data_IF_639279664742
#
_entry.id   IF_639279664742
#
_cell.length_a   1.000
_cell.length_b   1.000
_cell.length_c   1.000
_cell.angle_alpha   90.00
_cell.angle_beta   90.00
_cell.angle_gamma   90.00
#
_symmetry.space_group_name_H-M   'P 1'
#
loop_
_entity.id
_entity.type
_entity.pdbx_description
1 polymer ?
#
# COMPACT_ATOMS: atom_id res chain seq x y z
N UNK A 1 -14.58 -34.74 21.68
CA UNK A 1 -13.89 -33.45 21.52
C UNK A 1 -13.13 -33.15 20.44
N UNK A 2 -12.26 -33.64 19.95
CA UNK A 2 -11.14 -33.30 18.61
C UNK A 2 -11.87 -32.89 17.42
N UNK A 3 -13.27 -33.20 17.16
CA UNK A 3 -13.63 -32.90 15.96
C UNK A 3 -14.51 -31.38 16.25
N UNK A 4 -14.59 -31.14 17.80
CA UNK A 4 -15.64 -30.03 17.97
C UNK A 4 -14.44 -28.53 17.75
N UNK A 5 -12.96 -29.13 18.16
CA UNK A 5 -11.38 -28.24 18.62
C UNK A 5 -11.52 -27.70 16.94
N UNK A 6 -11.62 -28.68 15.61
CA UNK A 6 -11.43 -28.24 14.64
C UNK A 6 -12.02 -27.25 14.34
N UNK A 7 -13.38 -28.01 14.29
CA UNK A 7 -14.61 -26.83 13.91
C UNK A 7 -14.06 -25.58 14.00
N UNK A 8 -14.59 -25.44 15.65
CA UNK A 8 -14.17 -23.73 16.44
C UNK A 8 -12.69 -23.25 15.69
N UNK A 9 -11.60 -23.89 15.35
CA UNK A 9 -10.54 -23.49 14.70
C UNK A 9 -10.91 -22.92 13.55
N UNK A 10 -11.87 -23.58 12.25
CA UNK A 10 -11.70 -23.61 11.05
C UNK A 10 -12.42 -21.93 11.36
N UNK A 11 -13.94 -22.03 11.84
CA UNK A 11 -15.02 -20.63 11.59
C UNK A 11 -13.84 -19.69 13.00
N UNK A 12 -12.62 -19.78 13.05
CA UNK A 12 -12.08 -18.88 13.79
C UNK A 12 -10.82 -17.94 13.32
N UNK A 13 -10.14 -19.00 12.29
CA UNK A 13 -9.59 -18.72 10.58
C UNK A 13 -10.56 -18.21 9.70
N UNK A 14 -11.61 -18.53 9.61
CA UNK A 14 -12.20 -17.43 8.19
C UNK A 14 -13.23 -16.16 9.26
N UNK A 15 -12.84 -15.95 10.63
CA UNK A 15 -13.23 -14.32 10.85
C UNK A 15 -12.02 -14.00 11.14
N UNK A 16 -10.89 -14.24 11.41
CA UNK A 16 -9.81 -13.58 11.48
C UNK A 16 -9.08 -13.06 10.28
N UNK A 17 -9.55 -13.81 8.97
CA UNK A 17 -9.44 -14.07 7.59
C UNK A 17 -10.47 -12.64 7.42
N UNK A 18 -11.81 -12.76 7.39
CA UNK A 18 -12.83 -11.63 7.32
C UNK A 18 -12.20 -10.07 7.73
N UNK A 19 -11.76 -10.23 9.08
CA UNK A 19 -11.31 -9.36 10.03
C UNK A 19 -9.90 -8.72 8.99
N UNK A 20 -9.20 -9.45 8.85
CA UNK A 20 -8.03 -8.89 7.71
C UNK A 20 -8.05 -8.24 6.77
N UNK A 21 -9.23 -8.79 6.07
CA UNK A 21 -9.77 -8.30 5.05
C UNK A 21 -10.76 -6.85 4.97
N UNK A 22 -11.24 -6.83 6.50
CA UNK A 22 -11.55 -5.66 7.10
C UNK A 22 -10.42 -4.07 7.15
N UNK A 23 -9.24 -5.06 7.07
CA UNK A 23 -7.69 -3.95 7.31
C UNK A 23 -7.27 -3.65 6.05
N UNK A 24 -7.91 -4.74 4.98
CA UNK A 24 -7.14 -4.03 3.73
C UNK A 24 -6.97 -2.88 2.95
N UNK A 25 -8.32 -2.13 3.27
CA UNK A 25 -8.60 -0.97 2.91
C UNK A 25 -7.10 0.02 3.33
N UNK A 26 -6.95 0.07 4.87
CA UNK A 26 -5.96 0.99 5.40
C UNK A 26 -4.52 1.09 4.98
N UNK A 27 -4.32 -0.34 4.18
CA UNK A 27 -2.95 -1.05 3.41
C UNK A 27 -3.23 -0.49 1.96
N UNK A 28 -4.59 -0.54 1.25
CA UNK A 28 -4.58 -0.35 0.16
C UNK A 28 -4.56 1.41 -0.50
N UNK A 29 -5.71 2.04 0.22
CA UNK A 29 -4.76 3.05 0.16
C UNK A 29 -4.46 3.98 0.14
N UNK A 30 -3.37 4.21 1.05
CA UNK A 30 -2.04 4.26 1.25
C UNK A 30 -1.31 3.92 -0.13
N UNK A 31 -1.21 2.52 -0.44
CA UNK A 31 -0.26 2.34 -1.63
C UNK A 31 -0.95 3.12 -2.78
N UNK A 32 -1.78 3.12 -3.15
CA UNK A 32 -2.20 4.15 -4.58
C UNK A 32 -1.63 5.35 -4.63
N UNK A 33 -1.92 6.48 -3.32
CA UNK A 33 -1.02 7.16 -2.89
C UNK A 33 0.33 7.04 -3.42
N UNK A 34 0.96 6.02 -2.98
CA UNK A 34 2.52 5.80 -3.39
C UNK A 34 2.63 5.44 -4.42
N UNK A 35 2.11 4.60 -5.43
CA UNK A 35 1.92 4.22 -6.88
C UNK A 35 1.67 5.56 -7.57
N UNK A 36 0.97 6.50 -7.69
CA UNK A 36 1.37 7.39 -8.02
C UNK A 36 1.68 8.65 -7.52
N UNK A 37 2.40 8.43 -6.53
CA UNK A 37 3.78 9.69 -6.31
C UNK A 37 4.77 9.13 -7.11
N UNK A 38 5.25 8.30 -7.04
CA UNK A 38 6.00 6.90 -8.02
C UNK A 38 5.99 7.19 -9.26
N UNK A 39 5.04 7.00 -10.08
CA UNK A 39 4.12 7.59 -11.49
C UNK A 39 4.84 8.78 -11.45
N UNK A 40 3.99 9.58 -11.00
CA UNK A 40 4.15 11.42 -11.28
C UNK A 40 5.91 11.57 -11.34
N UNK A 41 7.39 10.81 -10.14
CA UNK A 41 8.35 11.10 -10.44
C UNK A 41 9.08 10.19 -11.65
N UNK A 42 8.76 8.96 -11.44
CA UNK A 42 9.42 8.38 -13.00
C UNK A 42 8.94 8.45 -14.50
N UNK A 43 7.68 9.34 -14.28
CA UNK A 43 6.87 10.23 -15.86
C UNK A 43 8.40 10.89 -16.50
N UNK A 44 9.05 11.48 -15.67
CA UNK A 44 10.01 12.43 -16.05
C UNK A 44 11.31 12.00 -16.79
N UNK A 45 11.54 10.57 -15.85
CA UNK A 45 12.76 10.25 -16.42
C UNK A 45 12.57 8.91 -17.48
N UNK A 46 11.32 7.64 -17.45
CA UNK A 46 11.31 6.88 -18.02
C UNK A 46 9.23 6.52 -18.24
N UNK A 47 9.16 7.55 -19.48
CA UNK A 47 7.83 7.60 -20.45
C UNK A 47 6.94 6.31 -20.08
N UNK A 48 8.35 5.41 -20.64
CA UNK A 48 7.49 3.84 -21.05
C UNK A 48 6.65 2.59 -19.87
N UNK A 49 7.09 3.31 -18.73
CA UNK A 49 6.66 2.50 -17.63
C UNK A 49 5.04 3.23 -17.29
N UNK A 50 4.69 4.22 -17.61
CA UNK A 50 3.41 4.84 -17.55
C UNK A 50 2.24 4.22 -17.63
N UNK A 51 2.09 3.09 -18.57
CA UNK A 51 0.76 2.65 -18.59
C UNK A 51 1.14 1.61 -17.39
N UNK A 52 2.24 1.01 -17.34
CA UNK A 52 2.15 -0.17 -16.40
C UNK A 52 1.71 0.50 -14.63
N UNK A 53 2.46 1.51 -14.48
CA UNK A 53 1.72 2.27 -13.35
C UNK A 53 0.37 2.81 -13.25
N UNK A 54 -0.02 3.19 -14.50
CA UNK A 54 -1.66 3.18 -14.59
C UNK A 54 -2.46 2.15 -13.92
N UNK A 55 -2.22 0.82 -14.96
CA UNK A 55 -3.31 -0.27 -14.84
C UNK A 55 -2.83 -1.05 -13.25
N UNK A 56 -1.53 -0.47 -12.49
CA UNK A 56 -1.20 -1.04 -11.28
C UNK A 56 -2.69 -0.23 -10.54
N UNK A 57 -2.15 1.17 -10.74
CA UNK A 57 -3.28 2.28 -9.93
C UNK A 57 -4.87 2.06 -10.18
N UNK A 58 -5.28 1.50 -11.49
CA UNK A 58 -6.17 0.77 -11.72
C UNK A 58 -7.00 -0.62 -11.04
N UNK A 59 -5.80 -1.85 -11.13
CA UNK A 59 -6.21 -2.52 -10.08
C UNK A 59 -6.14 -2.89 -8.50
N UNK A 60 -5.33 -1.45 -8.24
CA UNK A 60 -5.47 -1.48 -6.66
C UNK A 60 -6.81 -0.24 -6.48
N UNK A 61 -7.37 0.39 -7.10
CA UNK A 61 -8.86 1.15 -7.66
C UNK A 61 -9.58 0.23 -7.52
N UNK A 62 -9.65 -0.64 -8.11
CA UNK A 62 -10.86 -1.94 -7.80
C UNK A 62 -10.46 -2.84 -6.87
N UNK A 63 -9.60 -2.95 -5.89
CA UNK A 63 -9.25 -3.51 -4.85
C UNK A 63 -9.97 -3.09 -4.04
N UNK A 64 -9.86 -1.57 -3.87
CA UNK A 64 -10.79 -0.83 -2.54
C UNK A 64 -12.30 -0.57 -2.92
N UNK A 65 -12.26 -0.70 -3.93
CA UNK A 65 -14.01 -0.69 -4.55
C UNK A 65 -14.73 -2.18 -3.72
N UNK A 66 -13.78 -3.20 -4.22
CA UNK A 66 -14.58 -4.31 -3.80
C UNK A 66 -14.28 -4.45 -2.30
N UNK A 67 -13.17 -3.96 -2.09
CA UNK A 67 -13.11 -3.91 -0.05
C UNK A 67 -14.03 -3.29 0.61
N UNK A 68 -14.70 -1.83 -0.12
CA UNK A 68 -15.70 -1.26 0.42
C UNK A 68 -16.95 -2.15 0.58
N UNK A 69 -17.61 -2.38 -0.36
CA UNK A 69 -18.31 -3.12 -0.46
C UNK A 69 -18.59 -4.86 0.27
N UNK A 70 -17.63 -5.02 0.76
CA UNK A 70 -17.66 -6.20 1.50
C UNK A 70 -17.56 -6.31 3.11
N UNK A 71 -16.73 -4.74 3.41
CA UNK A 71 -16.55 -4.53 4.64
C UNK A 71 -17.95 -3.43 5.64
N UNK A 72 -18.70 -2.79 4.45
CA UNK A 72 -19.05 -1.82 4.71
C UNK A 72 -18.65 -0.47 5.42
N UNK A 73 -17.23 -0.46 5.36
CA UNK A 73 -16.21 0.34 5.83
C UNK A 73 -16.20 1.82 5.71
N UNK A 74 -16.31 2.89 6.19
CA UNK A 74 -15.91 4.29 5.75
C UNK A 74 -14.13 4.11 5.73
N UNK A 75 -13.72 4.33 4.25
CA UNK A 75 -12.52 5.25 3.88
C UNK A 75 -12.15 6.24 4.56
N UNK A 76 -11.48 6.58 5.49
CA UNK A 76 -10.65 7.25 6.18
C UNK A 76 -9.29 7.61 5.12
N UNK A 77 -9.32 8.34 3.85
CA UNK A 77 -8.72 9.35 3.33
C UNK A 77 -7.66 10.13 3.63
N UNK A 78 -7.87 10.95 4.84
CA UNK A 78 -7.02 11.46 5.56
C UNK A 78 -5.50 10.69 6.55
N UNK A 79 -6.26 9.86 6.36
CA UNK A 79 -5.47 8.77 7.44
C UNK A 79 -4.48 7.96 6.07
N UNK A 80 -5.30 7.66 5.46
CA UNK A 80 -4.24 6.80 4.15
C UNK A 80 -3.31 7.94 3.48
N UNK A 81 -3.99 9.09 3.39
CA UNK A 81 -2.79 10.24 3.06
C UNK A 81 -1.74 10.26 3.59
N UNK A 82 -2.02 10.86 4.87
CA UNK A 82 -1.14 11.06 6.30
C UNK A 82 -0.03 9.56 6.85
N UNK A 83 -0.04 8.58 6.05
CA UNK A 83 0.24 7.17 5.71
C UNK A 83 1.72 6.89 4.78
N UNK A 84 1.19 7.51 3.56
CA UNK A 84 1.24 7.32 2.28
C UNK A 84 2.42 8.92 2.58
N UNK A 85 2.29 9.32 2.84
CA UNK A 85 3.24 10.53 3.19
C UNK A 85 4.49 10.26 4.29
N UNK A 86 4.19 9.91 4.81
CA UNK A 86 4.69 8.91 6.03
C UNK A 86 5.81 7.88 5.28
N UNK A 87 5.47 7.02 4.96
CA UNK A 87 6.36 6.33 4.33
C UNK A 87 6.86 6.52 2.92
N UNK A 88 6.58 7.46 2.15
CA UNK A 88 7.55 8.36 1.10
C UNK A 88 8.77 9.13 1.78
N UNK A 89 8.37 9.86 2.77
CA UNK A 89 9.55 10.32 3.52
C UNK A 89 10.72 9.12 4.20
N UNK A 90 10.12 8.19 4.61
CA UNK A 90 11.12 7.04 5.24
C UNK A 90 12.03 6.84 3.77
N UNK A 91 11.09 6.39 2.77
CA UNK A 91 11.92 5.53 1.35
C UNK A 91 12.78 7.05 1.13
N UNK A 92 12.53 8.14 0.87
CA UNK A 92 13.61 9.19 0.79
C UNK A 92 14.46 9.16 1.64
N UNK A 93 14.52 9.31 3.31
CA UNK A 93 15.73 8.71 3.79
C UNK A 93 16.56 7.70 3.71
N UNK A 94 15.90 6.52 3.51
CA UNK A 94 16.78 5.67 3.00
C UNK A 94 17.10 5.74 1.94
N UNK A 95 16.95 6.27 0.83
CA UNK A 95 17.12 6.57 -0.82
C UNK A 95 18.61 7.46 -0.33
N UNK A 96 18.30 8.91 0.45
CA UNK A 96 19.54 9.51 0.64
C UNK A 96 20.46 8.87 1.45
N UNK A 97 20.26 8.21 2.62
CA UNK A 97 21.01 7.88 3.46
C UNK A 97 21.99 6.66 2.33
N UNK A 98 21.56 6.02 1.28
CA UNK A 98 21.98 5.18 0.53
C UNK A 98 22.94 5.61 -0.73
N UNK A 99 22.57 6.93 -1.36
CA UNK A 99 23.50 7.85 -1.42
C UNK A 99 24.82 8.47 -1.02
N UNK A 100 24.45 9.05 0.26
CA UNK A 100 25.85 9.07 0.91
C UNK A 100 26.91 8.19 1.19
N UNK A 101 26.12 6.66 1.65
CA UNK A 101 26.90 5.96 1.05
C UNK A 101 27.33 5.31 0.42
N UNK A 102 26.93 5.43 -0.81
CA UNK A 102 27.79 5.26 -2.09
C UNK A 102 28.66 6.30 -2.65
N UNK A 103 28.48 7.23 -2.51
CA UNK A 103 29.05 9.01 -2.72
C UNK A 103 29.36 9.65 -1.56
N UNK A 104 30.03 9.75 -1.11
CA UNK A 104 30.36 10.26 0.43
C UNK A 104 30.93 11.46 -0.16
N UNK A 105 31.28 12.08 -0.99
CA UNK A 105 31.53 13.48 -1.85
C UNK A 105 30.46 14.33 -2.39
N UNK A 106 29.08 13.09 -2.70
CA UNK A 106 28.02 14.38 -3.82
C UNK A 106 27.33 15.19 -2.91
N UNK A 107 27.93 16.40 -3.36
CA UNK A 107 26.70 17.34 -2.54
C UNK A 107 25.65 17.42 -3.20
N UNK A 108 24.46 17.11 -3.33
CA UNK A 108 22.88 16.81 -3.12
C UNK A 108 21.92 18.33 -3.39
N UNK A 109 22.81 19.52 -3.30
CA UNK A 109 21.77 21.09 -2.81
C UNK A 109 21.39 21.41 -4.03
#
# INVERSE_FOLDING_TARGET
MKRLKKTSMVVRRCLDSVFGLGNIILVLAPTISIVRAIRSLILGIFPTADSQFGELSLVLGGLIIDAGQLTSGNLDFDLANKESSRLLDEAKLIADSKIYKQFPNVDLL
#
